data_IF_350364431993
#
_entry.id   IF_350364431993
#
_cell.length_a   1.000
_cell.length_b   1.000
_cell.length_c   1.000
_cell.angle_alpha   90.00
_cell.angle_beta   90.00
_cell.angle_gamma   90.00
#
_symmetry.space_group_name_H-M   'P 1'
#
loop_
_entity.id
_entity.type
_entity.pdbx_description
1 polymer ?
#
# COMPACT_ATOMS: atom_id res chain seq x y z
N UNK A 1 -4.87 9.73 -9.02
CA UNK A 1 -4.04 8.94 -7.71
C UNK A 1 -3.30 8.17 -8.62
N UNK A 2 -1.66 8.28 -8.01
CA UNK A 2 -0.18 7.69 -8.51
C UNK A 2 -0.07 6.62 -7.65
N UNK A 3 0.69 5.58 -8.03
CA UNK A 3 0.56 4.61 -6.85
C UNK A 3 2.23 4.26 -6.94
N UNK A 4 3.54 4.23 -5.99
CA UNK A 4 4.11 3.33 -6.73
C UNK A 4 3.94 1.95 -6.01
N UNK A 5 4.42 0.52 -6.64
CA UNK A 5 4.12 -0.11 -6.26
C UNK A 5 5.09 -1.63 -6.17
N UNK A 6 5.63 -2.07 -5.31
CA UNK A 6 6.54 -3.24 -4.84
C UNK A 6 6.19 -4.63 -4.68
N UNK A 7 6.59 -5.76 -5.57
CA UNK A 7 6.58 -6.83 -5.42
C UNK A 7 7.90 -7.38 -4.98
N UNK A 8 7.63 -8.28 -3.29
CA UNK A 8 8.79 -9.29 -3.74
C UNK A 8 8.80 -10.29 -3.32
N UNK A 9 7.93 -10.72 -4.44
CA UNK A 9 7.45 -12.11 -5.10
C UNK A 9 7.65 -13.35 -3.54
N UNK A 10 6.87 -13.23 -2.66
CA UNK A 10 6.53 -13.87 -1.26
C UNK A 10 7.71 -14.04 -0.49
N UNK A 11 8.99 -12.95 -0.94
CA UNK A 11 9.81 -13.09 0.52
C UNK A 11 9.29 -12.93 1.61
N UNK A 12 8.44 -12.32 1.84
CA UNK A 12 7.62 -12.03 3.23
C UNK A 12 6.14 -12.25 3.23
N UNK A 13 5.47 -12.30 4.03
CA UNK A 13 4.19 -12.23 3.85
C UNK A 13 3.94 -11.24 3.37
N UNK A 14 4.18 -10.15 3.52
CA UNK A 14 3.36 -8.44 3.05
C UNK A 14 4.75 -8.89 1.67
N UNK A 15 3.79 -9.33 0.59
CA UNK A 15 4.40 -9.72 -0.66
C UNK A 15 4.49 -8.13 -1.03
N UNK A 16 3.15 -7.47 -0.76
CA UNK A 16 3.04 -6.09 -2.07
C UNK A 16 3.18 -5.04 -0.96
N UNK A 17 3.88 -3.89 -1.14
CA UNK A 17 3.82 -2.86 -0.84
C UNK A 17 3.54 -1.50 -1.82
N UNK A 18 2.88 -1.18 -1.58
CA UNK A 18 1.68 0.52 -2.02
C UNK A 18 2.06 1.84 -1.55
N UNK A 19 2.63 2.50 -1.86
CA UNK A 19 2.62 3.68 -1.69
C UNK A 19 1.59 5.03 -2.41
N UNK A 20 0.71 5.28 -1.92
CA UNK A 20 -0.43 6.56 -2.53
C UNK A 20 0.99 7.33 -2.64
N UNK A 21 1.04 8.00 -4.35
CA UNK A 21 1.85 9.30 -4.52
C UNK A 21 0.63 10.24 -5.19
N UNK A 22 -0.35 10.64 -3.75
CA UNK A 22 -0.58 12.43 -3.87
C UNK A 22 -0.28 13.10 -3.13
N UNK A 23 -0.18 14.83 -3.60
CA UNK A 23 0.31 15.25 -2.95
C UNK A 23 -0.11 15.68 -1.52
N UNK A 24 -1.89 15.26 -1.51
CA UNK A 24 -2.53 15.89 -0.03
C UNK A 24 -1.94 14.36 0.92
N UNK A 25 -1.86 12.86 0.31
CA UNK A 25 -1.35 12.12 0.55
C UNK A 25 -0.17 12.13 1.91
N UNK A 26 1.53 12.76 0.68
CA UNK A 26 2.34 13.35 1.22
C UNK A 26 2.34 14.29 1.99
N UNK A 27 0.93 15.47 2.03
CA UNK A 27 1.25 16.50 3.24
C UNK A 27 0.79 15.73 4.22
N UNK A 28 -0.02 14.94 4.41
CA UNK A 28 -0.41 14.45 5.71
C UNK A 28 0.74 13.47 6.12
N UNK A 29 0.96 12.50 5.57
CA UNK A 29 2.28 11.83 5.80
C UNK A 29 3.19 12.44 6.70
N UNK A 30 3.72 13.41 5.96
CA UNK A 30 4.67 14.21 6.75
C UNK A 30 4.03 15.20 8.11
N UNK A 31 2.78 15.02 8.62
CA UNK A 31 2.05 15.88 9.80
C UNK A 31 2.52 14.32 11.05
N UNK A 32 2.51 12.93 10.25
CA UNK A 32 2.12 11.99 11.23
C UNK A 32 3.92 11.33 11.48
N UNK A 33 4.48 11.43 10.21
CA UNK A 33 5.89 11.17 10.30
C UNK A 33 6.76 11.92 10.04
N UNK A 34 7.48 12.59 11.26
CA UNK A 34 8.09 13.45 11.49
C UNK A 34 9.56 13.15 10.30
N UNK A 35 10.04 11.48 10.26
CA UNK A 35 11.28 11.03 9.31
C UNK A 35 10.94 11.20 8.12
N UNK A 36 12.01 11.82 7.13
CA UNK A 36 11.58 12.39 6.21
C UNK A 36 11.74 11.49 4.70
N UNK A 37 12.40 10.20 5.30
CA UNK A 37 11.94 8.82 4.41
C UNK A 37 10.93 8.00 4.30
N UNK A 38 10.43 8.17 5.55
CA UNK A 38 9.08 7.08 5.89
C UNK A 38 7.92 7.26 5.29
N UNK A 39 7.10 6.76 4.46
CA UNK A 39 5.46 7.30 3.93
C UNK A 39 4.63 5.81 4.24
N UNK A 40 3.84 6.49 4.81
CA UNK A 40 2.49 5.66 4.98
C UNK A 40 2.44 5.03 3.55
N UNK A 41 2.28 3.83 3.73
CA UNK A 41 2.05 2.79 2.35
C UNK A 41 0.80 1.33 3.14
N UNK A 42 0.26 0.79 1.91
CA UNK A 42 -0.31 -0.31 2.17
C UNK A 42 0.42 -1.27 2.19
N UNK A 43 0.29 -2.30 3.10
CA UNK A 43 0.95 -3.55 3.02
C UNK A 43 0.26 -4.39 3.03
N UNK A 44 0.00 -5.41 1.96
CA UNK A 44 -0.87 -6.42 1.29
C UNK A 44 0.09 -7.58 1.06
N UNK A 45 -0.19 -8.97 1.43
CA UNK A 45 -0.13 -10.34 1.39
C UNK A 45 -0.28 -10.86 -0.33
N UNK A 46 0.31 -11.92 -0.23
CA UNK A 46 0.13 -12.53 -1.99
C UNK A 46 -1.39 -13.04 -2.57
N UNK A 47 -2.15 -12.76 -1.03
CA UNK A 47 -3.54 -13.65 -0.91
C UNK A 47 -4.57 -12.86 -0.13
N UNK A 48 -4.33 -11.43 -0.41
CA UNK A 48 -5.53 -10.29 0.66
C UNK A 48 -6.69 -10.76 0.08
N UNK A 49 -7.46 -11.64 0.06
CA UNK A 49 -8.62 -12.19 0.08
C UNK A 49 -9.25 -11.60 1.39
N UNK A 50 -10.47 -11.14 1.53
CA UNK A 50 -11.14 -10.50 2.96
C UNK A 50 -11.26 -12.07 3.65
N UNK A 51 -10.85 -12.96 3.33
CA UNK A 51 -11.04 -14.27 4.39
C UNK A 51 -10.07 -15.07 4.74
N UNK A 52 -9.09 -14.74 4.10
CA UNK A 52 -7.64 -15.72 4.57
C UNK A 52 -7.23 -15.41 6.04
N UNK A 53 -7.33 -16.30 6.85
CA UNK A 53 -6.93 -15.94 8.44
C UNK A 53 -5.61 -15.28 8.56
N UNK A 54 -4.72 -15.98 7.79
CA UNK A 54 -3.91 -15.18 8.25
C UNK A 54 -3.37 -14.08 7.16
N UNK A 55 -4.07 -13.67 6.23
CA UNK A 55 -4.02 -12.23 5.15
C UNK A 55 -3.16 -11.04 5.21
N UNK A 56 -2.54 -10.38 4.98
CA UNK A 56 -1.92 -8.93 5.65
C UNK A 56 -2.66 -8.08 4.96
N UNK A 57 -3.10 -6.96 5.53
CA UNK A 57 -3.92 -5.74 4.83
C UNK A 57 -3.07 -4.64 5.61
N UNK A 58 -2.64 -3.87 5.58
CA UNK A 58 -2.31 -3.07 7.20
C UNK A 58 -1.76 -1.71 6.16
N UNK A 59 -2.35 -0.72 7.06
CA UNK A 59 -1.33 0.79 6.86
C UNK A 59 -0.65 0.62 8.08
N UNK A 60 0.64 0.87 7.45
CA UNK A 60 2.32 0.99 7.81
C UNK A 60 2.77 1.91 7.61
N UNK A 61 4.17 2.68 7.60
CA UNK A 61 5.17 3.44 7.33
C UNK A 61 6.03 2.80 7.05
N UNK A 62 6.79 2.96 5.69
CA UNK A 62 8.06 2.19 5.29
C UNK A 62 9.26 3.06 4.27
N UNK A 63 10.14 2.71 4.49
CA UNK A 63 11.12 3.71 3.47
C UNK A 63 10.57 3.44 1.83
N UNK A 64 10.44 3.74 0.46
CA UNK A 64 10.49 3.35 -0.30
C UNK A 64 11.45 3.23 -1.13
N UNK A 65 11.76 1.58 -1.89
CA UNK A 65 13.38 1.52 -2.03
C UNK A 65 13.71 0.01 -3.03
N UNK A 66 14.88 -0.47 -3.16
CA UNK A 66 14.53 -1.60 -4.02
C UNK A 66 15.09 -2.85 -2.80
N UNK A 67 14.74 -2.66 -1.55
CA UNK A 67 14.72 -3.49 -0.27
C UNK A 67 13.83 -4.31 0.12
N UNK A 68 12.59 -3.25 -1.24
CA UNK A 68 11.44 -3.84 -0.87
C UNK A 68 10.86 -4.86 -2.37
N UNK A 69 11.93 -5.30 -2.83
CA UNK A 69 11.64 -5.87 -3.86
C UNK A 69 11.44 -5.56 -5.23
N UNK A 70 10.72 -5.95 -6.40
CA UNK A 70 10.56 -5.44 -7.69
C UNK A 70 9.72 -4.08 -7.67
N UNK A 71 9.44 -2.78 -8.17
CA UNK A 71 8.79 -1.77 -8.76
C UNK A 71 8.27 -1.99 -9.77
N UNK A 72 6.90 -2.72 -9.43
CA UNK A 72 5.69 -2.96 -10.61
C UNK A 72 4.68 -1.79 -10.76
N UNK A 73 4.16 -1.98 -11.63
CA UNK A 73 2.56 -0.93 -12.43
C UNK A 73 1.19 -1.32 -11.39
N UNK A 74 0.50 -0.52 -10.94
CA UNK A 74 -0.67 -1.45 -10.17
C UNK A 74 -1.36 -2.06 -11.07
N UNK A 75 -1.10 -2.15 -12.52
CA UNK A 75 -2.25 -3.07 -13.22
C UNK A 75 -1.27 -4.34 -13.57
N UNK A 76 -0.05 -4.45 -12.82
CA UNK A 76 0.64 -5.75 -12.94
C UNK A 76 0.36 -6.50 -11.35
N UNK A 77 -0.44 -5.87 -10.59
CA UNK A 77 -1.23 -6.75 -9.24
C UNK A 77 -2.62 -7.50 -10.12
N UNK A 78 -2.35 -8.51 -9.27
CA UNK A 78 -3.45 -9.77 -9.90
C UNK A 78 -4.45 -8.82 -9.14
N UNK A 79 -6.02 -9.52 -9.78
CA UNK A 79 -7.02 -8.53 -10.06
C UNK A 79 -7.79 -8.58 -8.41
N UNK A 80 -7.55 -9.45 -7.81
CA UNK A 80 -8.01 -9.54 -6.48
C UNK A 80 -7.02 -8.24 -5.70
N UNK A 81 -6.23 -8.50 -5.50
CA UNK A 81 -4.82 -7.92 -4.90
C UNK A 81 -5.46 -6.07 -5.54
N UNK A 82 -5.46 -5.92 -6.55
CA UNK A 82 -5.59 -4.51 -7.54
C UNK A 82 -6.94 -3.93 -6.79
N UNK A 83 -7.99 -4.96 -6.78
CA UNK A 83 -9.43 -4.39 -6.36
C UNK A 83 -9.26 -4.12 -4.85
N UNK A 84 -9.21 -4.90 -3.99
CA UNK A 84 -8.74 -5.03 -2.47
C UNK A 84 -8.16 -3.46 -2.19
N UNK A 85 -6.64 -3.69 -2.93
CA UNK A 85 -6.00 -2.29 -2.60
C UNK A 85 -6.41 -0.86 -2.93
N UNK A 86 -7.21 -0.67 -4.26
CA UNK A 86 -7.87 0.29 -4.84
C UNK A 86 -8.93 0.64 -3.87
N UNK A 87 -10.00 -0.32 -2.84
CA UNK A 87 -11.14 0.28 -1.89
C UNK A 87 -10.67 0.38 -1.29
N UNK A 88 -9.09 -0.14 -0.34
CA UNK A 88 -8.50 0.74 0.88
C UNK A 88 -8.28 1.72 0.53
N UNK A 89 -7.69 2.51 -0.25
CA UNK A 89 -6.90 3.78 -0.60
C UNK A 89 -7.77 4.41 -0.86
N UNK A 90 -8.94 4.16 -1.67
CA UNK A 90 -9.68 5.44 -1.99
C UNK A 90 -10.02 6.41 -0.92
N UNK A 91 -10.15 7.82 -0.93
CA UNK A 91 -9.96 8.90 -0.37
C UNK A 91 -11.65 8.08 0.66
N UNK A 92 -11.77 8.73 2.03
CA UNK A 92 -12.62 8.39 2.88
C UNK A 92 -13.71 8.95 2.70
N UNK A 93 -15.07 8.77 1.99
CA UNK A 93 -16.50 9.19 1.40
C UNK A 93 -16.70 9.98 2.84
N UNK A 94 -16.54 11.19 3.01
CA UNK A 94 -17.08 11.95 4.18
C UNK A 94 -18.55 11.82 4.42
N UNK A 95 -18.44 11.02 5.06
CA UNK A 95 -20.23 10.67 5.78
C UNK A 95 -19.98 11.85 6.65
N UNK A 96 -20.92 12.33 6.44
CA UNK A 96 -21.67 14.25 7.22
C UNK A 96 -22.85 12.93 8.31
N UNK A 97 -22.21 13.16 9.60
CA UNK A 97 -22.64 12.48 10.78
C UNK A 97 -23.57 13.68 11.47
#
# INVERSE_FOLDING_TARGET
MKYMVYDNEGATLDRYTIFPRDKEWDAQARKITPHRYLRPCLSLSGHPVPWHPQGVSQFTTGAPGSHLGKQIKLHDLPVDIRAHALKRLAPEVKHEC
#
